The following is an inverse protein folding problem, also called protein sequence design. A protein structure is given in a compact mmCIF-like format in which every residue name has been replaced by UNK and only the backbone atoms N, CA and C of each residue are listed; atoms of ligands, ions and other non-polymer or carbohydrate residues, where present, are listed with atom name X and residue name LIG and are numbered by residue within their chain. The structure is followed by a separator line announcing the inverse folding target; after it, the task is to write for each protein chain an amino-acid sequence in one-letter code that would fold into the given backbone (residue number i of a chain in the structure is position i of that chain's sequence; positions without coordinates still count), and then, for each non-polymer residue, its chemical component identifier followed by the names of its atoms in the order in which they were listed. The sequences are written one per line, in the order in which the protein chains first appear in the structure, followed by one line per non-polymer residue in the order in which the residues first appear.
data_IF_302624305586
#
_entry.id   IF_302624305586
#
_cell.length_a   1.000
_cell.length_b   1.000
_cell.length_c   1.000
_cell.angle_alpha   90.00
_cell.angle_beta   90.00
_cell.angle_gamma   90.00
#
_symmetry.space_group_name_H-M   'P 1'
#
loop_
_entity.id
_entity.type
_entity.pdbx_description
1 polymer ?
#
# COMPACT_ATOMS: atom_id res chain seq x y z
N UNK A 1 -3.14 -20.49 -6.30
CA UNK A 1 -4.16 -18.81 -7.11
C UNK A 1 -2.67 -17.75 -7.28
N UNK A 2 -2.02 -17.57 -6.33
CA UNK A 2 -1.26 -16.58 -6.33
C UNK A 2 -0.07 -16.64 -7.08
N UNK A 3 0.47 -18.20 -7.15
CA UNK A 3 1.48 -19.15 -8.14
C UNK A 3 0.73 -18.91 -9.55
N UNK A 4 -0.33 -19.54 -9.77
CA UNK A 4 -1.05 -19.57 -10.66
C UNK A 4 -0.86 -18.23 -11.66
N UNK A 5 -1.78 -17.45 -11.09
CA UNK A 5 -1.20 -15.86 -11.58
C UNK A 5 0.10 -15.45 -12.14
N UNK A 6 1.09 -15.40 -11.21
CA UNK A 6 2.19 -15.25 -11.28
C UNK A 6 2.69 -15.88 -12.51
N UNK A 7 2.75 -17.92 -12.68
CA UNK A 7 2.65 -18.08 -13.77
C UNK A 7 1.76 -17.55 -15.07
N UNK A 8 0.60 -17.20 -15.54
CA UNK A 8 0.12 -16.15 -15.97
C UNK A 8 0.85 -14.96 -16.42
N UNK A 9 1.39 -14.66 -15.50
CA UNK A 9 2.16 -13.30 -15.78
C UNK A 9 3.62 -13.46 -16.18
N UNK A 10 4.65 -14.77 -16.22
CA UNK A 10 5.57 -15.05 -17.09
C UNK A 10 5.21 -15.61 -18.32
N UNK A 11 3.59 -15.86 -18.48
CA UNK A 11 3.50 -16.48 -19.90
C UNK A 11 3.01 -15.37 -20.38
N UNK A 12 2.44 -14.21 -19.87
CA UNK A 12 1.53 -13.16 -20.66
C UNK A 12 3.24 -11.72 -21.25
N UNK A 13 4.35 -12.23 -19.64
CA UNK A 13 5.57 -11.31 -20.45
C UNK A 13 6.43 -11.86 -21.57
N UNK A 14 6.01 -13.14 -21.32
CA UNK A 14 6.55 -14.12 -22.65
C UNK A 14 6.32 -13.83 -23.91
N UNK A 15 5.09 -13.97 -23.87
CA UNK A 15 4.12 -14.23 -25.35
C UNK A 15 4.32 -12.58 -25.82
N UNK A 16 3.68 -11.46 -25.05
CA UNK A 16 4.26 -9.85 -25.40
C UNK A 16 5.83 -9.92 -25.90
N UNK A 17 6.75 -10.66 -25.26
CA UNK A 17 7.82 -10.65 -26.05
C UNK A 17 8.22 -11.57 -27.18
N UNK A 18 7.01 -12.41 -27.07
CA UNK A 18 7.21 -13.37 -28.21
C UNK A 18 6.72 -12.67 -29.63
N UNK A 19 5.17 -12.03 -29.43
CA UNK A 19 4.50 -11.10 -30.41
C UNK A 19 5.53 -9.46 -30.64
N UNK A 20 6.72 -9.04 -30.17
CA UNK A 20 7.62 -8.28 -30.27
C UNK A 20 8.70 -9.12 -31.26
N UNK A 21 7.95 -8.75 -32.90
CA UNK A 21 9.00 -9.10 -34.13
C UNK A 21 10.35 -9.30 -33.77
N UNK A 22 10.61 -10.59 -33.97
CA UNK A 22 11.91 -11.34 -34.25
C UNK A 22 13.52 -10.31 -34.58
N UNK A 23 13.30 -9.50 -35.01
CA UNK A 23 13.79 -8.35 -35.77
C UNK A 23 14.38 -7.57 -34.68
N UNK A 24 14.15 -6.92 -33.56
CA UNK A 24 14.31 -5.94 -33.22
C UNK A 24 15.19 -5.64 -32.05
N UNK A 25 15.54 -6.82 -31.23
CA UNK A 25 16.12 -6.91 -29.92
C UNK A 25 16.89 -8.00 -30.16
N UNK A 26 18.34 -8.12 -30.32
CA UNK A 26 19.39 -8.79 -30.12
C UNK A 26 18.96 -9.72 -29.20
N UNK A 27 19.03 -11.33 -29.12
CA UNK A 27 18.92 -12.25 -28.13
C UNK A 27 19.21 -11.84 -26.81
N UNK A 28 20.85 -11.56 -26.74
CA UNK A 28 21.03 -10.98 -25.28
C UNK A 28 20.68 -10.06 -24.61
N UNK A 29 19.58 -8.69 -25.25
CA UNK A 29 18.70 -7.75 -24.46
C UNK A 29 17.25 -8.35 -24.22
N UNK A 30 17.11 -9.32 -24.77
CA UNK A 30 16.21 -9.98 -24.62
C UNK A 30 15.80 -10.88 -23.23
N UNK A 31 17.23 -11.49 -22.98
CA UNK A 31 17.19 -12.44 -22.28
C UNK A 31 17.92 -11.17 -20.62
N UNK A 32 18.63 -10.74 -21.23
CA UNK A 32 18.67 -9.42 -20.07
C UNK A 32 17.63 -9.40 -19.40
N UNK A 33 16.23 -8.60 -20.40
CA UNK A 33 15.34 -8.06 -19.78
C UNK A 33 14.52 -9.41 -18.50
N UNK A 34 14.64 -10.59 -19.50
CA UNK A 34 13.63 -11.29 -19.43
C UNK A 34 14.32 -11.71 -17.67
N UNK A 35 15.84 -12.16 -17.42
CA UNK A 35 16.60 -11.98 -16.37
C UNK A 35 15.92 -10.84 -15.49
N UNK A 36 15.48 -9.58 -15.44
CA UNK A 36 15.13 -8.78 -14.66
C UNK A 36 13.71 -9.16 -14.08
N UNK A 37 13.23 -9.05 -14.83
CA UNK A 37 11.43 -9.40 -14.72
C UNK A 37 11.54 -10.55 -14.25
N UNK A 38 12.40 -12.01 -14.34
CA UNK A 38 12.33 -13.21 -13.26
C UNK A 38 12.59 -12.74 -11.90
N UNK A 39 13.60 -11.74 -11.24
CA UNK A 39 14.01 -11.23 -10.82
C UNK A 39 13.17 -10.15 -9.52
N UNK A 40 12.52 -9.69 -10.27
CA UNK A 40 11.48 -8.67 -9.84
C UNK A 40 10.56 -8.94 -8.54
N UNK A 41 11.13 -8.52 -6.98
CA UNK A 41 10.42 -8.79 -5.86
C UNK A 41 9.23 -7.73 -5.92
N UNK A 42 8.12 -8.17 -6.21
CA UNK A 42 7.10 -7.76 -6.33
C UNK A 42 6.46 -7.56 -4.44
N UNK A 43 6.75 -8.71 -3.67
CA UNK A 43 6.80 -7.68 -2.50
C UNK A 43 7.94 -7.05 -1.61
N UNK A 44 8.67 -6.68 -2.61
CA UNK A 44 9.62 -5.26 -1.79
C UNK A 44 8.70 -3.93 -2.26
N UNK A 45 8.99 -2.99 -1.97
CA UNK A 45 8.57 -1.58 -2.16
C UNK A 45 8.74 -1.14 -3.68
N UNK A 46 7.61 0.11 -4.11
CA UNK A 46 7.89 -0.14 -5.67
C UNK A 46 9.04 0.85 -5.88
N UNK A 47 10.25 1.35 -5.13
CA UNK A 47 11.19 2.18 -5.39
C UNK A 47 12.38 1.20 -5.66
N UNK A 48 12.02 -0.36 -5.50
CA UNK A 48 12.60 -1.18 -5.97
C UNK A 48 12.76 -1.84 -7.49
N UNK A 49 11.57 -1.31 -7.82
CA UNK A 49 11.37 -1.68 -9.26
C UNK A 49 12.07 -0.41 -10.18
N UNK A 50 11.65 0.60 -9.29
CA UNK A 50 12.40 2.17 -9.92
C UNK A 50 13.48 1.21 -10.07
N UNK A 51 14.63 1.12 -9.09
CA UNK A 51 15.81 0.98 -9.20
C UNK A 51 16.33 0.05 -10.71
N UNK A 52 15.45 -1.09 -10.20
CA UNK A 52 15.69 -2.18 -11.47
C UNK A 52 15.53 -1.41 -12.86
N UNK A 53 14.91 -0.78 -13.16
CA UNK A 53 14.73 0.01 -14.16
C UNK A 53 15.89 1.00 -14.35
N UNK A 54 15.79 1.36 -13.46
CA UNK A 54 17.14 3.01 -13.31
C UNK A 54 18.70 1.72 -14.22
N UNK A 55 18.42 0.97 -13.45
CA UNK A 55 19.97 -0.49 -13.89
C UNK A 55 19.75 -0.39 -15.30
N UNK A 56 18.42 -0.77 -16.23
CA UNK A 56 18.77 -1.04 -17.58
C UNK A 56 18.71 -0.04 -18.34
N UNK A 57 18.23 1.16 -17.84
CA UNK A 57 18.03 2.58 -18.61
C UNK A 57 19.48 2.54 -18.85
N UNK A 58 20.45 2.66 -17.48
CA UNK A 58 21.57 2.95 -17.93
C UNK A 58 22.40 1.67 -18.71
N UNK A 59 22.16 1.10 -18.48
CA UNK A 59 22.93 -0.36 -19.73
C UNK A 59 22.93 -0.11 -20.83
N UNK A 60 21.83 0.20 -21.16
CA UNK A 60 21.00 0.54 -22.69
C UNK A 60 21.32 1.56 -23.28
N UNK A 61 21.43 2.78 -22.54
CA UNK A 61 21.24 4.77 -23.03
C UNK A 61 22.27 5.22 -22.45
N UNK A 62 23.05 5.73 -23.33
CA UNK A 62 23.44 7.27 -22.95
C UNK A 62 22.35 8.25 -23.20
N UNK A 63 22.32 9.31 -21.99
CA UNK A 63 21.65 10.11 -21.83
C UNK A 63 22.65 11.18 -20.87
N UNK A 64 22.42 12.49 -20.41
CA UNK A 64 22.38 13.29 -19.84
C UNK A 64 21.49 13.11 -18.45
N UNK A 65 20.22 13.27 -18.66
CA UNK A 65 19.04 12.98 -17.91
C UNK A 65 18.11 12.17 -18.21
N UNK A 66 17.98 11.16 -16.97
CA UNK A 66 16.70 10.49 -17.23
C UNK A 66 15.11 11.00 -16.19
N UNK A 67 14.40 10.82 -16.21
CA UNK A 67 13.37 10.89 -15.75
C UNK A 67 11.64 10.17 -15.59
N UNK A 68 11.30 9.32 -14.99
CA UNK A 68 10.57 8.86 -14.62
C UNK A 68 9.21 9.12 -13.80
N UNK A 69 8.23 9.28 -14.41
CA UNK A 69 6.99 10.24 -13.59
C UNK A 69 6.12 8.98 -13.79
N UNK A 70 4.66 9.19 -12.65
CA UNK A 70 3.52 8.86 -12.78
C UNK A 70 2.50 9.50 -12.27
N UNK A 71 1.31 9.33 -13.23
CA UNK A 71 0.12 9.99 -12.88
C UNK A 71 -0.66 9.99 -11.46
N UNK A 72 -0.52 11.01 -10.40
CA UNK A 72 -0.95 10.78 -9.25
C UNK A 72 -2.77 10.29 -9.41
N UNK A 73 -2.36 9.25 -8.55
CA UNK A 73 -4.53 9.14 -8.42
C UNK A 73 -5.00 10.09 -6.96
N UNK A 74 -6.22 10.97 -8.08
CA UNK A 74 -6.87 11.96 -6.98
C UNK A 74 -7.73 10.95 -6.42
N UNK A 75 -8.06 10.72 -5.39
CA UNK A 75 -9.09 9.88 -4.46
C UNK A 75 -10.47 10.71 -4.60
N UNK A 76 -10.66 11.51 -5.11
CA UNK A 76 -11.82 12.55 -5.55
C UNK A 76 -12.14 12.89 -7.06
N UNK A 77 -13.12 11.81 -7.58
CA UNK A 77 -13.53 11.50 -8.77
C UNK A 77 -14.37 12.81 -9.14
N UNK A 78 -15.06 14.12 -8.46
CA UNK A 78 -16.15 14.69 -8.05
C UNK A 78 -15.55 16.36 -8.24
N UNK A 79 -13.99 16.38 -8.79
CA UNK A 79 -13.56 17.73 -8.89
C UNK A 79 -12.78 17.99 -10.13
N UNK A 80 -13.83 18.47 -11.51
CA UNK A 80 -13.55 18.15 -12.68
C UNK A 80 -12.52 19.59 -13.12
N UNK A 81 -11.56 20.18 -12.28
CA UNK A 81 -11.10 21.39 -12.18
C UNK A 81 -10.19 21.49 -11.55
N UNK A 82 -9.05 20.42 -11.45
CA UNK A 82 -7.80 20.08 -11.29
C UNK A 82 -7.12 19.86 -12.05
N UNK A 83 -6.19 20.15 -13.03
CA UNK A 83 -6.04 19.09 -13.93
C UNK A 83 -5.11 17.99 -13.89
N UNK A 84 -4.60 17.08 -14.73
CA UNK A 84 -4.08 16.25 -14.32
C UNK A 84 -2.37 16.35 -13.65
N UNK A 85 -1.97 15.84 -12.17
CA UNK A 85 -0.54 16.03 -11.96
C UNK A 85 -0.17 14.93 -12.08
N UNK A 86 1.49 14.66 -12.29
CA UNK A 86 2.42 13.47 -12.62
C UNK A 86 3.15 13.93 -11.26
N UNK A 87 3.72 12.98 -10.35
CA UNK A 87 4.78 12.93 -9.32
C UNK A 87 6.37 11.93 -10.13
N UNK A 88 7.31 12.83 -10.19
CA UNK A 88 8.58 12.09 -9.87
C UNK A 88 8.97 11.11 -9.14
N UNK A 89 9.20 10.03 -10.13
CA UNK A 89 9.57 8.41 -9.20
C UNK A 89 10.61 7.99 -9.23
N UNK A 90 11.50 8.61 -10.43
CA UNK A 90 12.84 8.35 -10.48
C UNK A 90 13.47 9.22 -11.49
N UNK A 91 14.71 9.68 -10.94
CA UNK A 91 15.83 10.35 -11.68
C UNK A 91 16.76 10.16 -11.60
N UNK A 92 17.82 10.60 -12.77
CA UNK A 92 18.92 9.90 -12.85
C UNK A 92 20.01 10.96 -13.75
N UNK A 93 21.49 11.12 -13.72
CA UNK A 93 22.11 11.65 -14.41
C UNK A 93 21.83 13.29 -13.65
N UNK A 94 22.60 14.19 -14.66
CA UNK A 94 22.34 15.80 -14.31
C UNK A 94 21.52 16.27 -13.07
N UNK A 95 21.76 16.79 -12.34
CA UNK A 95 20.65 17.31 -10.85
C UNK A 95 20.11 18.58 -11.50
N UNK A 96 19.11 18.58 -11.28
CA UNK A 96 18.37 20.03 -11.44
C UNK A 96 17.27 19.89 -10.36
N UNK A 97 16.42 20.84 -10.14
CA UNK A 97 15.14 21.19 -9.38
C UNK A 97 14.18 20.28 -9.46
N UNK A 98 13.72 19.33 -10.03
CA UNK A 98 13.30 18.03 -10.37
C UNK A 98 13.48 17.19 -10.13
N UNK A 99 13.31 16.86 -8.39
CA UNK A 99 13.66 15.27 -8.10
C UNK A 99 12.38 14.75 -7.62
N UNK A 100 12.87 13.22 -7.23
CA UNK A 100 12.02 12.40 -6.64
C UNK A 100 10.98 13.00 -5.62
N UNK A 101 9.76 12.80 -6.53
CA UNK A 101 8.63 13.50 -5.11
C UNK A 101 7.90 14.66 -5.59
N UNK A 102 8.73 15.54 -6.59
CA UNK A 102 8.21 16.39 -7.57
C UNK A 102 7.10 16.33 -8.04
N UNK A 103 6.46 17.47 -7.80
CA UNK A 103 5.09 16.89 -8.55
C UNK A 103 4.98 17.82 -9.96
N UNK A 104 4.07 17.95 -10.86
CA UNK A 104 4.05 18.99 -12.03
C UNK A 104 3.03 18.53 -12.84
N UNK A 105 2.21 19.71 -13.76
CA UNK A 105 1.09 19.39 -13.85
C UNK A 105 1.65 18.70 -14.91
N UNK A 106 0.78 17.38 -16.42
CA UNK A 106 0.67 16.60 -16.54
C UNK A 106 0.31 17.08 -18.11
N UNK A 107 -1.00 18.44 -18.20
CA UNK A 107 -0.99 18.68 -19.23
C UNK A 107 0.00 19.97 -19.37
N UNK A 108 0.49 20.31 -20.65
CA UNK A 108 1.22 21.54 -21.21
C UNK A 108 2.94 21.07 -20.75
N UNK A 109 3.13 20.03 -20.23
CA UNK A 109 4.48 19.70 -19.90
C UNK A 109 5.03 18.46 -20.86
N UNK A 110 6.49 18.55 -21.37
CA UNK A 110 6.83 17.71 -22.20
C UNK A 110 6.90 16.39 -21.52
N UNK A 111 7.53 16.30 -20.14
CA UNK A 111 7.56 15.05 -19.37
C UNK A 111 6.02 14.27 -19.54
N UNK A 112 5.04 15.27 -19.62
CA UNK A 112 3.56 15.10 -19.69
C UNK A 112 3.10 14.49 -20.98
N UNK A 113 3.60 14.88 -21.86
CA UNK A 113 3.34 14.65 -23.54
C UNK A 113 3.24 12.94 -23.58
N UNK A 114 3.46 11.97 -23.50
CA UNK A 114 3.22 10.46 -24.01
C UNK A 114 2.11 10.17 -22.52
N UNK A 115 2.01 11.08 -21.67
CA UNK A 115 1.04 10.35 -21.01
C UNK A 115 -0.68 10.93 -21.25
N UNK A 116 -0.55 11.80 -21.80
CA UNK A 116 -1.47 12.29 -22.69
C UNK A 116 -2.16 11.72 -23.66
N UNK A 117 -0.76 11.88 -24.82
CA UNK A 117 -0.80 11.52 -25.79
C UNK A 117 -1.06 9.52 -26.08
N UNK A 118 -0.53 8.87 -25.15
CA UNK A 118 -0.64 7.38 -25.05
C UNK A 118 0.78 7.40 -26.31
N UNK A 119 1.57 7.98 -26.77
CA UNK A 119 2.57 7.84 -28.07
C UNK A 119 3.87 8.36 -27.45
N UNK A 120 4.70 7.86 -27.87
CA UNK A 120 6.50 7.88 -27.61
C UNK A 120 6.57 9.08 -28.52
N UNK A 121 7.79 9.57 -28.40
CA UNK A 121 8.24 10.83 -29.07
C UNK A 121 9.59 10.65 -28.83
N UNK A 122 10.07 11.27 -30.16
CA UNK A 122 11.46 11.38 -30.52
C UNK A 122 11.92 12.75 -30.90
N UNK A 123 12.95 13.65 -30.49
CA UNK A 123 13.40 15.24 -31.31
C UNK A 123 14.57 15.36 -30.98
N UNK A 124 15.04 15.70 -31.85
CA UNK A 124 16.42 16.09 -31.86
C UNK A 124 16.75 17.77 -31.23
N UNK A 125 15.18 18.37 -31.03
CA UNK A 125 15.42 19.87 -30.64
C UNK A 125 14.35 20.27 -30.14
N UNK A 126 13.47 19.49 -28.56
CA UNK A 126 12.18 19.53 -28.71
C UNK A 126 11.88 21.17 -28.24
N UNK A 127 12.94 22.19 -28.15
CA UNK A 127 11.91 23.40 -27.74
C UNK A 127 11.57 24.05 -29.29
N UNK A 128 12.19 23.05 -30.41
CA UNK A 128 11.71 23.64 -31.70
C UNK A 128 10.75 23.08 -31.93
N UNK A 129 10.55 21.55 -31.99
CA UNK A 129 9.52 20.94 -32.05
C UNK A 129 8.13 21.30 -31.26
N UNK A 130 8.42 21.52 -30.02
CA UNK A 130 7.17 21.72 -29.24
C UNK A 130 6.86 23.21 -28.90
N UNK A 131 7.11 24.46 -29.37
CA UNK A 131 7.50 25.54 -29.11
C UNK A 131 6.44 26.54 -27.45
N UNK A 132 5.37 25.71 -27.54
CA UNK A 132 4.52 26.14 -26.26
C UNK A 132 4.68 25.36 -25.35
N UNK A 133 5.18 24.40 -25.36
CA UNK A 133 5.24 23.04 -23.62
C UNK A 133 6.51 23.58 -23.06
N UNK A 134 6.02 23.81 -21.97
CA UNK A 134 6.90 23.75 -20.99
C UNK A 134 8.09 22.40 -20.70
N UNK A 135 9.21 22.17 -20.02
CA UNK A 135 9.67 20.93 -19.57
C UNK A 135 8.83 20.30 -18.46
N UNK A 136 9.04 21.11 -17.19
CA UNK A 136 7.73 20.52 -16.00
C UNK A 136 6.48 21.68 -16.14
N UNK A 137 7.30 22.79 -15.32
CA UNK A 137 6.09 24.00 -15.40
C UNK A 137 6.65 25.18 -15.75
N UNK A 138 6.14 26.33 -15.73
CA UNK A 138 6.41 27.60 -16.69
C UNK A 138 7.30 28.00 -15.64
N UNK A 139 7.63 27.77 -14.00
CA UNK A 139 7.83 28.63 -13.30
C UNK A 139 9.33 28.30 -13.24
N UNK A 140 10.00 27.07 -14.19
CA UNK A 140 11.18 26.28 -14.40
C UNK A 140 12.33 27.43 -14.74
N UNK A 141 13.63 27.34 -13.96
CA UNK A 141 14.74 28.35 -14.13
C UNK A 141 15.24 27.76 -15.88
N UNK A 142 15.59 28.73 -16.51
CA UNK A 142 16.14 28.64 -18.05
C UNK A 142 17.29 28.02 -18.01
N UNK A 143 17.62 27.74 -17.09
CA UNK A 143 19.24 27.31 -17.32
C UNK A 143 19.27 25.70 -17.65
N UNK A 144 18.64 25.21 -18.05
CA UNK A 144 19.04 23.61 -18.41
C UNK A 144 18.62 23.64 -19.64
N UNK A 145 19.95 23.31 -20.52
CA UNK A 145 19.65 23.34 -22.03
C UNK A 145 19.48 22.34 -22.99
N UNK A 146 18.72 20.81 -22.09
CA UNK A 146 18.69 19.66 -22.71
C UNK A 146 17.90 20.01 -24.35
N UNK A 147 18.43 19.74 -25.17
CA UNK A 147 18.05 19.34 -26.52
C UNK A 147 17.30 18.29 -27.10
N UNK A 148 18.08 16.94 -27.11
CA UNK A 148 17.44 16.15 -27.93
C UNK A 148 16.76 15.41 -26.60
N UNK A 149 15.54 15.29 -27.04
CA UNK A 149 14.87 14.24 -26.38
C UNK A 149 14.34 12.88 -26.81
N UNK A 150 13.89 11.73 -25.86
CA UNK A 150 13.38 10.34 -26.17
C UNK A 150 12.33 10.36 -25.09
N UNK A 151 11.22 10.00 -25.40
CA UNK A 151 10.21 9.37 -24.37
C UNK A 151 9.35 8.20 -24.76
N UNK A 152 8.92 7.67 -23.71
CA UNK A 152 7.75 6.45 -23.99
C UNK A 152 6.94 6.38 -23.22
N UNK A 153 5.53 6.17 -23.19
CA UNK A 153 4.43 6.12 -22.39
C UNK A 153 4.97 5.06 -21.63
N UNK A 154 4.34 4.96 -19.75
CA UNK A 154 4.40 4.01 -19.46
C UNK A 154 2.62 3.55 -19.15
N UNK A 155 2.49 2.22 -19.88
CA UNK A 155 1.46 1.94 -19.86
C UNK A 155 0.63 0.69 -18.99
N UNK A 156 -0.22 1.03 -18.18
CA UNK A 156 -1.00 0.30 -17.02
C UNK A 156 -2.11 0.00 -17.50
N UNK A 157 -2.62 -1.19 -17.51
CA UNK A 157 -3.99 -1.55 -17.92
C UNK A 157 -4.87 -1.16 -19.25
N UNK A 158 -3.71 -0.68 -19.54
CA UNK A 158 -4.05 -0.57 -21.21
C UNK A 158 -3.90 1.08 -21.53
N UNK A 159 -3.78 2.17 -20.56
CA UNK A 159 -3.97 3.52 -19.85
C UNK A 159 -2.66 4.21 -19.99
N UNK A 160 -2.27 4.93 -20.58
CA UNK A 160 -0.82 6.11 -20.15
C UNK A 160 -0.92 5.99 -19.21
N UNK A 161 -0.36 5.76 -17.76
CA UNK A 161 -0.59 6.11 -16.59
C UNK A 161 1.09 7.05 -16.14
N UNK A 162 2.32 6.90 -17.12
CA UNK A 162 3.41 7.28 -16.48
C UNK A 162 3.86 7.72 -17.89
N UNK A 163 5.18 8.33 -17.52
CA UNK A 163 5.94 8.47 -19.21
C UNK A 163 7.97 8.41 -18.21
N UNK A 164 8.49 7.53 -19.02
CA UNK A 164 9.74 7.33 -18.90
C UNK A 164 10.47 8.89 -20.41
N UNK A 165 11.59 9.50 -19.77
CA UNK A 165 11.87 10.41 -20.30
C UNK A 165 13.15 10.35 -20.33
N UNK A 166 14.04 10.70 -21.30
CA UNK A 166 15.64 10.52 -21.62
C UNK A 166 15.54 11.82 -22.25
N UNK A 167 16.70 12.80 -21.19
CA UNK A 167 17.26 14.15 -22.01
C UNK A 167 18.59 14.12 -22.60
N UNK A 168 18.86 14.19 -23.93
CA UNK A 168 20.57 15.19 -23.87
C UNK A 168 20.66 16.82 -23.63
N UNK A 169 22.02 17.18 -23.32
CA UNK A 169 22.02 18.64 -23.50
C UNK A 169 22.72 18.86 -25.34
N UNK A 170 22.89 17.66 -25.57
CA UNK A 170 23.38 18.09 -27.07
C UNK A 170 22.30 17.89 -27.80
N UNK A 171 22.27 17.91 -29.25
CA UNK A 171 21.42 17.57 -30.58
C UNK A 171 21.97 16.57 -31.18
N UNK A 172 22.21 15.78 -30.83
CA UNK A 172 22.38 14.38 -30.87
C UNK A 172 21.69 13.90 -30.63
N UNK A 173 21.23 13.01 -31.62
CA UNK A 173 19.36 12.08 -31.87
C UNK A 173 19.59 11.20 -30.77
N UNK A 174 18.29 10.87 -30.89
CA UNK A 174 18.36 9.32 -30.25
C UNK A 174 17.89 8.81 -31.45
N UNK A 175 18.06 7.33 -31.63
CA UNK A 175 17.81 6.71 -33.06
C UNK A 175 16.07 6.12 -32.36
N UNK A 176 15.75 5.65 -33.69
CA UNK A 176 13.76 4.85 -33.56
C UNK A 176 14.71 3.48 -33.12
N UNK A 177 15.67 3.13 -33.19
CA UNK A 177 16.12 2.01 -32.49
C UNK A 177 16.06 1.77 -30.80
N UNK A 178 16.77 2.79 -30.57
CA UNK A 178 16.60 3.56 -28.83
C UNK A 178 15.55 3.67 -28.37
N UNK A 179 14.14 4.24 -28.95
CA UNK A 179 13.02 4.40 -29.12
C UNK A 179 12.37 3.27 -28.67
N UNK A 180 12.68 2.08 -29.60
CA UNK A 180 11.94 0.88 -29.24
C UNK A 180 12.04 0.12 -28.00
N UNK A 181 13.54 0.13 -27.72
CA UNK A 181 13.78 -0.28 -26.82
C UNK A 181 13.45 0.54 -25.20
N UNK A 182 13.28 1.47 -25.52
CA UNK A 182 12.53 2.41 -24.75
C UNK A 182 11.23 2.08 -24.77
N UNK A 183 10.44 1.76 -25.07
CA UNK A 183 8.80 1.53 -25.04
C UNK A 183 8.71 0.06 -24.58
N UNK A 184 10.04 -0.72 -24.67
CA UNK A 184 9.91 -2.05 -24.63
C UNK A 184 9.74 -1.76 -23.07
N UNK A 185 10.84 -1.24 -22.44
CA UNK A 185 11.36 -0.78 -20.77
C UNK A 185 9.93 -0.15 -20.18
N UNK A 186 9.03 1.01 -20.92
CA UNK A 186 8.16 1.37 -20.47
C UNK A 186 7.09 0.34 -20.28
N UNK A 187 6.77 -0.66 -21.08
CA UNK A 187 5.99 -1.27 -21.32
C UNK A 187 6.41 -2.55 -19.75
N UNK A 188 7.35 -2.85 -19.78
CA UNK A 188 7.86 -3.67 -18.35
C UNK A 188 7.42 -3.22 -17.21
N UNK A 189 7.86 -2.00 -17.45
CA UNK A 189 7.50 -1.03 -15.88
C UNK A 189 6.53 -0.98 -15.85
N UNK A 190 5.26 -0.72 -16.79
CA UNK A 190 3.93 -0.42 -16.48
C UNK A 190 3.03 -1.99 -15.82
N UNK A 191 3.34 -3.27 -16.78
CA UNK A 191 3.46 -4.82 -16.35
C UNK A 191 3.94 -4.75 -14.53
N UNK A 192 5.26 -4.30 -14.01
CA UNK A 192 5.40 -4.78 -12.89
C UNK A 192 4.60 -3.52 -12.11
N UNK A 193 4.50 -2.55 -12.32
CA UNK A 193 3.66 -1.88 -11.58
C UNK A 193 2.24 -2.48 -11.28
N UNK A 194 1.48 -2.42 -12.13
CA UNK A 194 0.29 -3.25 -12.22
C UNK A 194 0.35 -4.90 -11.19
N UNK A 195 1.21 -5.99 -11.42
CA UNK A 195 1.67 -6.64 -10.78
C UNK A 195 1.47 -6.65 -9.42
N UNK A 196 2.57 -5.52 -9.03
CA UNK A 196 2.62 -4.96 -8.01
C UNK A 196 1.19 -4.45 -6.68
N UNK A 197 0.54 -3.80 -7.59
CA UNK A 197 -0.71 -3.34 -7.45
C UNK A 197 -1.57 -4.85 -7.09
N UNK A 198 -2.01 -5.48 -7.81
CA UNK A 198 -2.68 -6.59 -8.12
C UNK A 198 -2.18 -7.37 -6.48
N UNK A 199 -1.17 -7.34 -6.87
CA UNK A 199 -0.04 -8.58 -5.31
C UNK A 199 -0.54 -8.19 -4.25
N UNK A 200 -0.40 -6.46 -4.22
CA UNK A 200 -0.88 -5.91 -2.51
C UNK A 200 -2.58 -6.16 -2.42
N UNK A 201 -2.96 -5.95 -3.29
CA UNK A 201 -4.49 -5.99 -3.29
C UNK A 201 -4.83 -6.97 -2.43
N UNK A 202 -4.11 -8.30 -3.56
CA UNK A 202 -4.62 -9.83 -3.35
C UNK A 202 -4.19 -10.27 -2.02
N UNK A 203 -2.85 -9.64 -1.70
CA UNK A 203 -2.51 -10.15 -0.12
C UNK A 203 -2.72 -9.23 0.90
N UNK A 204 -3.34 -7.83 0.74
CA UNK A 204 -4.21 -7.39 1.61
C UNK A 204 -5.59 -7.98 1.92
N UNK A 205 -6.61 -8.36 0.93
CA UNK A 205 -7.74 -8.99 0.95
C UNK A 205 -7.30 -10.10 1.50
N UNK A 206 -6.39 -11.31 1.40
CA UNK A 206 -5.80 -12.29 1.94
C UNK A 206 -5.43 -12.29 3.81
N UNK A 207 -4.93 -11.19 4.12
CA UNK A 207 -4.30 -11.16 5.23
C UNK A 207 -5.30 -10.19 6.43
N UNK A 208 -6.28 -9.64 5.48
CA UNK A 208 -6.71 -7.93 6.43
C UNK A 208 -8.55 -8.26 6.44
N UNK A 209 -9.33 -7.52 7.49
CA UNK A 209 -10.58 -7.90 7.04
C UNK A 209 -11.13 -6.62 6.01
N UNK A 210 -11.94 -6.54 5.31
CA UNK A 210 -11.91 -5.42 4.20
C UNK A 210 -12.64 -4.55 4.23
N UNK A 211 -13.47 -4.39 5.61
CA UNK A 211 -14.28 -3.55 6.31
C UNK A 211 -13.20 -2.52 7.08
N UNK A 212 -12.53 -3.03 7.82
CA UNK A 212 -12.41 -2.47 8.98
C UNK A 212 -10.95 -1.86 8.92
N UNK A 213 -9.99 -3.02 7.53
CA UNK A 213 -8.60 -2.54 7.76
C UNK A 213 -7.57 -3.32 8.01
N UNK A 214 -8.21 -4.06 9.46
CA UNK A 214 -7.48 -4.51 10.32
C UNK A 214 -6.46 -6.11 9.79
N UNK A 215 -5.76 -6.38 10.70
CA UNK A 215 -6.18 -7.86 10.82
C UNK A 215 -6.98 -9.04 10.64
N UNK A 216 -7.36 -9.96 9.39
CA UNK A 216 -8.90 -10.56 9.32
C UNK A 216 -8.45 -11.99 10.54
N UNK A 217 -9.15 -12.68 11.06
CA UNK A 217 -9.32 -13.46 11.90
C UNK A 217 -8.29 -14.76 11.47
N UNK A 218 -7.96 -14.92 10.77
CA UNK A 218 -7.01 -15.93 9.93
C UNK A 218 -5.52 -15.96 10.37
N UNK A 219 -4.81 -14.22 9.69
CA UNK A 219 -3.63 -13.84 9.55
C UNK A 219 -3.48 -13.28 11.43
N UNK A 220 -4.56 -13.45 11.89
CA UNK A 220 -4.55 -12.89 13.39
C UNK A 220 -3.65 -14.43 14.04
N UNK A 221 -4.64 -14.99 13.83
CA UNK A 221 -4.18 -16.61 14.60
C UNK A 221 -3.03 -17.23 13.79
N UNK A 222 -2.19 -16.90 12.79
CA UNK A 222 -1.05 -17.09 12.38
C UNK A 222 0.16 -15.98 13.02
N UNK A 223 -0.17 -14.61 13.01
CA UNK A 223 0.78 -13.96 14.09
C UNK A 223 0.79 -14.43 15.38
N UNK A 224 -0.04 -14.69 15.82
CA UNK A 224 -0.23 -15.54 17.35
C UNK A 224 0.57 -16.16 17.98
N UNK A 225 0.86 -17.12 16.68
CA UNK A 225 1.60 -18.29 16.93
C UNK A 225 2.37 -18.03 17.07
N UNK A 226 3.03 -16.95 16.19
CA UNK A 226 4.54 -16.50 15.71
C UNK A 226 5.28 -15.59 17.33
N UNK A 227 3.64 -15.03 17.38
CA UNK A 227 4.58 -14.28 18.62
C UNK A 227 4.39 -15.05 19.73
N UNK A 228 3.71 -16.08 20.08
CA UNK A 228 3.97 -17.49 21.50
C UNK A 228 5.55 -17.95 21.71
N UNK A 229 6.12 -17.98 19.88
CA UNK A 229 7.25 -19.06 19.57
C UNK A 229 7.97 -17.85 19.80
N UNK A 230 7.88 -16.24 19.64
CA UNK A 230 8.81 -15.44 19.91
C UNK A 230 8.82 -15.54 21.94
N UNK A 231 7.50 -15.39 21.78
CA UNK A 231 7.58 -14.90 23.73
C UNK A 231 8.39 -16.30 24.54
N UNK A 232 8.06 -17.48 24.36
CA UNK A 232 8.62 -18.57 24.65
C UNK A 232 10.50 -18.27 24.56
N UNK A 233 10.65 -18.12 23.34
CA UNK A 233 12.31 -17.84 23.33
C UNK A 233 13.06 -17.06 24.30
N UNK A 234 12.06 -15.68 23.98
CA UNK A 234 12.73 -14.69 24.87
C UNK A 234 12.22 -14.30 26.17
N UNK A 235 11.99 -15.19 26.85
CA UNK A 235 11.16 -15.80 28.04
C UNK A 235 10.04 -14.16 28.37
N UNK A 236 9.43 -13.58 27.47
CA UNK A 236 8.59 -12.44 27.19
C UNK A 236 7.48 -12.97 27.52
N UNK A 237 6.82 -11.95 27.93
CA UNK A 237 4.99 -11.83 28.51
C UNK A 237 4.36 -11.00 27.26
N UNK A 238 3.13 -11.88 27.48
CA UNK A 238 2.02 -11.08 26.32
C UNK A 238 0.55 -10.92 26.92
N UNK A 239 -0.09 -10.00 26.65
CA UNK A 239 -1.17 -9.95 26.86
C UNK A 239 -1.88 -10.41 25.63
N UNK A 240 -3.34 -11.00 25.80
CA UNK A 240 -3.72 -10.99 24.49
C UNK A 240 -5.55 -10.85 25.43
N UNK A 241 -6.12 -9.91 24.51
CA UNK A 241 -7.53 -9.08 24.60
C UNK A 241 -8.46 -9.59 23.64
N UNK A 242 -10.10 -9.37 23.93
CA UNK A 242 -10.74 -10.11 23.07
C UNK A 242 -12.12 -8.75 23.39
N UNK A 243 -12.43 -8.17 22.59
CA UNK A 243 -13.47 -7.02 22.70
C UNK A 243 -14.51 -7.56 22.12
N UNK A 244 -16.11 -6.66 22.44
CA UNK A 244 -16.86 -6.92 21.78
C UNK A 244 -18.11 -5.89 22.31
N UNK A 245 -18.27 -4.95 20.75
CA UNK A 245 -19.63 -3.54 21.04
C UNK A 245 -20.66 -4.30 21.77
N UNK A 246 -20.92 -3.00 22.33
CA UNK A 246 -22.28 -3.25 23.52
C UNK A 246 -23.39 -3.10 22.31
N UNK A 247 -24.32 -3.81 22.49
CA UNK A 247 -25.58 -4.00 21.91
C UNK A 247 -25.74 -3.36 20.05
N UNK A 248 -24.23 -3.84 19.79
CA UNK A 248 -24.14 -3.19 18.24
C UNK A 248 -25.25 -3.80 17.41
N UNK A 249 -26.03 -4.95 17.55
CA UNK A 249 -27.03 -5.81 16.65
C UNK A 249 -28.04 -4.32 16.83
N UNK A 250 -28.33 -3.74 17.99
CA UNK A 250 -29.60 -2.71 17.82
C UNK A 250 -29.10 -1.44 16.78
N UNK A 251 -27.75 -1.35 17.42
CA UNK A 251 -27.34 0.03 16.19
C UNK A 251 -27.80 -0.24 14.74
N UNK A 252 -27.13 -1.37 14.49
CA UNK A 252 -27.91 -2.29 13.01
C UNK A 252 -29.13 -1.89 12.83
N UNK A 253 -30.17 -2.32 13.35
CA UNK A 253 -31.62 -2.49 13.55
C UNK A 253 -32.24 -1.46 13.48
N UNK A 254 -31.48 -0.07 14.10
CA UNK A 254 -31.87 1.29 14.27
C UNK A 254 -31.62 2.15 13.37
N UNK A 255 -30.50 2.33 12.76
CA UNK A 255 -29.78 3.10 12.08
C UNK A 255 -28.88 2.30 10.65
N UNK A 256 -29.29 0.82 10.48
CA UNK A 256 -29.01 0.05 9.74
C UNK A 256 -27.61 -0.54 9.44
N UNK A 257 -27.12 -1.20 8.54
CA UNK A 257 -25.73 -1.28 8.17
C UNK A 257 -24.58 -0.74 7.74
N UNK A 258 -24.96 0.59 6.90
CA UNK A 258 -24.12 1.58 6.64
C UNK A 258 -23.41 2.21 7.80
N UNK A 259 -24.73 2.83 8.96
CA UNK A 259 -24.04 3.08 10.26
C UNK A 259 -23.07 1.99 11.01
N UNK A 260 -23.86 0.84 10.94
CA UNK A 260 -22.32 -0.06 11.57
C UNK A 260 -21.30 -0.39 11.16
N UNK A 261 -21.38 -0.20 9.65
CA UNK A 261 -19.85 -0.32 8.97
C UNK A 261 -18.93 1.08 9.63
N UNK A 262 -19.39 2.48 9.54
CA UNK A 262 -19.13 3.31 10.04
C UNK A 262 -17.94 3.19 11.33
N UNK A 263 -19.06 2.77 12.34
CA UNK A 263 -18.80 2.23 13.69
C UNK A 263 -17.48 1.43 13.82
N UNK A 264 -17.59 0.24 12.99
CA UNK A 264 -16.76 -0.76 13.00
C UNK A 264 -15.28 0.05 12.40
N UNK A 265 -15.43 0.61 11.40
CA UNK A 265 -14.24 1.72 10.59
C UNK A 265 -14.11 2.42 11.85
N UNK A 266 -14.43 2.85 12.64
CA UNK A 266 -13.78 4.19 13.67
C UNK A 266 -13.11 3.15 14.57
N UNK A 267 -14.03 2.50 15.38
CA UNK A 267 -13.56 1.46 16.48
C UNK A 267 -12.02 0.85 15.91
N UNK A 268 -11.83 0.36 14.71
CA UNK A 268 -10.89 -0.12 14.18
C UNK A 268 -9.91 1.14 14.31
N UNK A 269 -9.78 2.03 13.73
CA UNK A 269 -8.81 3.11 13.86
C UNK A 269 -8.63 3.94 15.23
N UNK A 270 -9.80 3.62 16.49
CA UNK A 270 -9.26 3.90 17.53
C UNK A 270 -8.12 3.08 18.55
N UNK A 271 -9.02 1.94 18.04
CA UNK A 271 -7.98 0.64 18.43
C UNK A 271 -6.56 0.93 18.04
N UNK A 272 -5.92 1.39 16.73
CA UNK A 272 -4.67 0.99 15.89
C UNK A 272 -4.21 2.17 16.94
N UNK A 273 -5.07 3.27 17.10
CA UNK A 273 -4.16 4.58 17.52
C UNK A 273 -4.04 4.14 18.97
N UNK A 274 -4.23 3.66 19.40
CA UNK A 274 -3.60 3.24 21.13
C UNK A 274 -3.56 2.31 21.35
N UNK A 275 -2.46 1.70 20.32
CA UNK A 275 -1.39 0.16 20.53
C UNK A 275 -0.21 0.71 20.00
N UNK A 276 1.01 0.02 20.22
CA UNK A 276 2.39 0.31 19.25
C UNK A 276 2.21 -0.12 17.71
N UNK A 277 3.06 -0.21 16.96
CA UNK A 277 3.49 -0.71 15.80
C UNK A 277 3.88 -2.19 15.77
N UNK A 278 4.07 -2.60 16.83
CA UNK A 278 4.65 -4.22 16.96
C UNK A 278 3.47 -4.84 17.77
N UNK A 279 2.34 -4.31 17.98
CA UNK A 279 1.33 -4.67 18.32
C UNK A 279 0.28 -5.26 17.88
N UNK A 280 -0.58 -6.31 17.97
CA UNK A 280 -1.54 -6.82 16.83
C UNK A 280 -2.21 -6.68 17.12
N UNK A 281 -3.43 -6.24 16.02
CA UNK A 281 -4.70 -5.54 16.33
C UNK A 281 -5.21 -6.78 14.97
N UNK A 282 -6.66 -6.82 15.27
CA UNK A 282 -7.97 -8.13 14.18
C UNK A 282 -8.96 -8.03 14.79
N UNK A 283 -9.88 -7.89 13.47
CA UNK A 283 -11.00 -7.73 13.45
C UNK A 283 -11.36 -9.31 13.62
N UNK A 284 -11.59 -10.11 14.71
CA UNK A 284 -11.83 -11.27 15.14
C UNK A 284 -13.44 -12.24 14.96
N UNK A 285 -14.49 -11.17 14.72
CA UNK A 285 -15.61 -11.47 14.10
C UNK A 285 -16.36 -10.27 13.68
N UNK A 286 -17.45 -10.40 13.48
CA UNK A 286 -18.84 -9.33 12.79
C UNK A 286 -18.46 -8.32 13.90
N UNK A 287 -18.69 -8.26 15.27
CA UNK A 287 -18.48 -6.74 15.79
C UNK A 287 -17.66 -7.14 17.00
N UNK A 288 -16.77 -8.36 16.81
CA UNK A 288 -15.35 -8.62 17.61
C UNK A 288 -14.20 -8.39 17.39
N UNK A 289 -13.33 -8.14 18.08
CA UNK A 289 -11.68 -7.40 17.96
C UNK A 289 -11.16 -8.24 18.92
N UNK A 290 -9.63 -8.29 18.52
CA UNK A 290 -8.70 -9.18 19.09
C UNK A 290 -7.37 -8.16 19.42
N UNK A 291 -7.02 -8.00 20.51
CA UNK A 291 -5.42 -7.59 20.57
C UNK A 291 -4.05 -8.09 21.01
N UNK A 292 -3.19 -8.84 20.56
CA UNK A 292 -1.74 -9.05 21.82
C UNK A 292 -0.91 -7.95 21.94
N UNK A 293 -1.00 -7.31 22.59
CA UNK A 293 0.26 -6.73 23.34
C UNK A 293 1.74 -7.54 23.62
N UNK A 294 2.75 -6.94 22.81
CA UNK A 294 4.09 -7.85 22.98
C UNK A 294 4.74 -7.26 24.06
N UNK A 295 5.18 -8.30 24.72
CA UNK A 295 6.11 -7.46 25.73
C UNK A 295 5.79 -7.32 27.22
N UNK A 296 4.78 -7.24 27.82
CA UNK A 296 4.00 -6.60 28.53
C UNK A 296 3.28 -7.56 29.28
N UNK A 297 2.84 -6.70 30.63
CA UNK A 297 1.92 -7.84 31.84
C UNK A 297 0.51 -7.11 31.91
N UNK A 298 -0.23 -8.31 31.89
CA UNK A 298 -1.95 -7.89 32.41
C UNK A 298 -2.12 -6.17 32.80
N UNK A 299 -1.06 -6.48 34.13
CA UNK A 299 -1.23 -5.13 34.52
C UNK A 299 -1.09 -3.66 33.73
N UNK A 300 0.24 -3.67 33.05
CA UNK A 300 0.45 -2.86 32.04
C UNK A 300 -0.78 -2.83 30.65
N UNK A 301 -0.84 -3.69 30.77
CA UNK A 301 -1.81 -4.05 29.50
C UNK A 301 -3.06 -3.73 29.79
N UNK A 302 -3.91 -3.41 31.02
CA UNK A 302 -4.89 -3.03 31.20
C UNK A 302 -5.19 -1.52 31.29
N UNK A 303 -4.14 -0.63 31.24
CA UNK A 303 -3.86 0.84 31.03
C UNK A 303 -4.52 0.99 29.57
N UNK A 304 -3.71 0.16 28.68
CA UNK A 304 -4.60 0.42 27.22
C UNK A 304 -5.15 0.08 26.78
N UNK A 305 -5.92 -1.44 27.66
CA UNK A 305 -7.52 -1.83 27.42
C UNK A 305 -8.54 -0.35 27.56
N UNK A 306 -8.16 -0.38 29.37
CA UNK A 306 -9.28 1.01 29.76
C UNK A 306 -9.15 1.98 28.81
N UNK A 307 -7.89 2.62 28.15
CA UNK A 307 -8.12 3.70 27.31
C UNK A 307 -8.54 3.38 25.95
N UNK A 308 -8.58 2.31 25.68
CA UNK A 308 -9.41 1.72 24.39
C UNK A 308 -10.74 2.41 24.70
N UNK A 309 -11.34 1.39 25.55
CA UNK A 309 -12.86 1.52 26.29
C UNK A 309 -13.41 2.74 26.70
N UNK A 310 -12.23 3.56 27.34
CA UNK A 310 -12.80 5.11 27.73
C UNK A 310 -12.94 6.32 26.05
N UNK A 311 -11.70 6.14 25.42
CA UNK A 311 -11.67 6.30 23.80
C UNK A 311 -12.71 6.04 23.08
N UNK A 312 -13.63 4.91 23.36
CA UNK A 312 -14.64 4.72 22.25
C UNK A 312 -15.90 5.11 23.20
N UNK A 313 -16.28 5.05 24.33
CA UNK A 313 -17.22 5.38 25.44
C UNK A 313 -17.26 7.32 25.04
N UNK A 314 -16.57 7.75 24.75
CA UNK A 314 -16.25 9.01 24.84
C UNK A 314 -16.49 9.56 22.87
N UNK A 315 -16.10 8.33 22.44
CA UNK A 315 -16.57 8.54 21.09
C UNK A 315 -17.89 9.57 20.68
N UNK A 316 -18.34 10.53 20.16
CA UNK A 316 -19.16 10.72 19.07
C UNK A 316 -19.70 10.20 17.53
N UNK A 317 -20.26 9.47 17.69
CA UNK A 317 -20.15 8.39 16.45
C UNK A 317 -21.34 9.34 15.69
N UNK A 318 -21.04 10.34 14.61
CA UNK A 318 -21.68 11.24 13.60
C UNK A 318 -21.15 11.17 12.41
N UNK A 319 -22.70 10.49 11.96
CA UNK A 319 -22.97 10.34 10.36
C UNK A 319 -24.30 10.65 9.84
N UNK A 320 -24.26 11.14 8.20
CA UNK A 320 -25.30 12.26 8.27
C UNK A 320 -26.35 12.76 9.39
N UNK A 321 -26.04 13.42 10.44
CA UNK A 321 -26.41 14.29 11.05
C UNK A 321 -27.28 13.32 12.05
N UNK A 322 -26.84 12.38 12.46
CA UNK A 322 -27.31 11.07 13.53
C UNK A 322 -26.28 10.95 14.33
N UNK A 323 -25.81 11.25 15.08
CA UNK A 323 -25.14 11.46 16.62
C UNK A 323 -25.37 10.13 17.43
N UNK A 324 -24.71 9.31 17.78
CA UNK A 324 -25.09 7.91 18.70
C UNK A 324 -23.71 7.77 19.58
N UNK A 325 -23.90 7.09 21.01
CA UNK A 325 -22.92 6.70 21.58
C UNK A 325 -22.68 4.94 21.56
N UNK A 326 -21.71 4.64 22.04
CA UNK A 326 -21.62 3.18 21.66
C UNK A 326 -20.24 2.64 23.33
N UNK A 327 -20.33 1.73 23.74
CA UNK A 327 -19.35 1.07 24.17
C UNK A 327 -19.05 0.06 24.57
N UNK A 328 -17.97 -0.62 24.84
CA UNK A 328 -17.12 -2.09 24.54
C UNK A 328 -16.97 -2.72 25.55
N UNK A 329 -17.07 -3.89 25.45
CA UNK A 329 -16.42 -4.62 26.29
C UNK A 329 -15.32 -5.53 26.03
N UNK A 330 -14.98 -5.64 27.26
CA UNK A 330 -13.29 -6.66 26.86
C UNK A 330 -12.78 -7.33 28.21
N UNK A 331 -12.34 -8.44 27.76
CA UNK A 331 -11.80 -9.80 28.57
C UNK A 331 -10.42 -9.44 28.23
N UNK A 332 -9.56 -10.33 29.34
CA UNK A 332 -7.79 -10.51 28.99
C UNK A 332 -7.25 -11.57 29.78
N UNK A 333 -6.35 -11.94 28.98
CA UNK A 333 -5.27 -13.29 29.55
C UNK A 333 -4.13 -12.66 29.04
N UNK A 334 -3.01 -13.55 29.92
CA UNK A 334 -1.34 -13.05 29.89
C UNK A 334 -0.60 -14.62 29.53
N UNK A 335 -0.22 -14.19 29.13
CA UNK A 335 0.60 -15.57 28.55
C UNK A 335 2.38 -15.15 28.96
N UNK A 336 2.80 -15.83 30.01
CA UNK A 336 2.61 -17.44 30.21
C UNK A 336 1.59 -17.69 31.50
N UNK A 337 1.42 -16.47 32.06
CA UNK A 337 0.89 -16.70 33.35
C UNK A 337 -0.61 -17.32 34.14
N UNK A 338 -1.13 -17.20 32.83
CA UNK A 338 -2.79 -18.25 33.06
C UNK A 338 -2.31 -19.29 32.02
N UNK A 339 -1.72 -19.20 31.10
CA UNK A 339 -1.89 -20.83 30.02
C UNK A 339 -0.36 -20.47 29.51
N UNK A 340 0.65 -21.64 29.11
CA UNK A 340 0.90 -21.70 27.66
C UNK A 340 0.19 -21.80 26.41
N UNK A 341 -0.11 -22.65 26.74
CA UNK A 341 -2.05 -23.15 25.38
C UNK A 341 -2.13 -22.18 24.47
N UNK A 342 -2.23 -21.61 23.08
CA UNK A 342 -2.98 -20.54 22.52
C UNK A 342 -4.29 -20.45 22.63
N UNK A 343 -5.29 -21.44 22.76
CA UNK A 343 -6.62 -21.87 22.32
C UNK A 343 -7.02 -21.51 23.66
N UNK A 344 -6.64 -21.87 24.99
CA UNK A 344 -6.76 -21.50 26.35
C UNK A 344 -6.82 -19.81 26.50
N UNK A 345 -5.53 -19.32 26.16
CA UNK A 345 -5.45 -18.03 26.29
C UNK A 345 -6.68 -17.16 25.60
N UNK A 346 -7.13 -17.68 24.33
CA UNK A 346 -8.16 -17.14 23.98
C UNK A 346 -9.08 -17.14 24.45
N UNK A 347 -9.93 -18.84 25.05
CA UNK A 347 -10.65 -18.58 26.06
C UNK A 347 -11.09 -18.22 26.95
N UNK A 348 -9.59 -17.70 27.63
CA UNK A 348 -9.76 -17.37 28.66
C UNK A 348 -10.24 -15.38 28.85
N UNK A 349 -9.74 -15.12 27.87
CA UNK A 349 -9.93 -13.45 27.23
C UNK A 349 -11.34 -13.21 27.40
N UNK A 350 -11.85 -14.03 25.99
CA UNK A 350 -13.33 -14.58 26.29
C UNK A 350 -13.81 -14.60 27.05
N UNK A 351 -13.96 -15.63 27.97
CA UNK A 351 -14.63 -15.44 29.25
C UNK A 351 -14.42 -14.45 30.40
N UNK A 352 -13.22 -13.86 30.44
CA UNK A 352 -13.42 -12.21 31.34
C UNK A 352 -14.30 -11.39 30.19
N UNK A 353 -14.07 -10.81 28.76
CA UNK A 353 -15.36 -10.16 28.26
C UNK A 353 -16.69 -10.75 28.45
N UNK A 354 -17.04 -11.58 28.66
CA UNK A 354 -18.33 -12.40 28.91
C UNK A 354 -18.64 -11.80 30.22
N UNK A 355 -17.87 -12.27 31.33
CA UNK A 355 -17.62 -11.45 33.30
C UNK A 355 -18.06 -10.13 32.66
N UNK A 356 -17.31 -9.35 32.06
CA UNK A 356 -17.30 -7.87 31.80
C UNK A 356 -18.76 -7.46 30.81
N UNK A 357 -19.35 -8.28 30.25
CA UNK A 357 -20.48 -7.69 29.97
C UNK A 357 -21.73 -8.38 30.46
N UNK A 358 -22.13 -9.11 31.65
CA UNK A 358 -22.54 -9.43 32.67
C UNK A 358 -22.69 -8.22 33.92
N UNK A 359 -21.68 -7.66 34.08
CA UNK A 359 -21.59 -6.54 34.81
C UNK A 359 -21.81 -5.41 34.29
N UNK A 360 -22.71 -4.95 33.40
CA UNK A 360 -22.82 -3.75 32.45
C UNK A 360 -22.60 -3.84 31.17
N UNK A 361 -21.47 -4.25 31.21
CA UNK A 361 -20.64 -3.78 29.53
C UNK A 361 -19.51 -2.32 30.26
N UNK A 362 -19.16 -1.83 28.70
CA UNK A 362 -18.40 -0.66 29.28
C UNK A 362 -17.04 -1.10 30.31
N UNK A 363 -16.26 -1.75 29.91
CA UNK A 363 -15.36 -2.14 30.41
C UNK A 363 -14.44 -3.06 29.97
N UNK A 364 -13.17 -3.98 30.80
CA UNK A 364 -12.18 -4.83 31.07
C UNK A 364 -11.92 -5.44 32.16
N UNK A 365 -11.85 -7.06 31.60
CA UNK A 365 -12.00 -7.72 32.80
C UNK A 365 -10.59 -8.48 32.63
N UNK A 366 -9.97 -8.93 33.69
CA UNK A 366 -8.47 -10.02 33.69
C UNK A 366 -8.90 -11.23 34.15
N UNK A 367 -8.62 -12.38 33.56
CA UNK A 367 -9.29 -13.51 33.87
C UNK A 367 -9.10 -13.88 34.98
N UNK A 368 -8.16 -13.68 36.15
CA UNK A 368 -7.87 -13.62 37.36
C UNK A 368 -8.45 -13.18 38.20
N UNK A 369 -9.79 -12.19 37.92
CA UNK A 369 -10.85 -11.60 38.58
C UNK A 369 -12.03 -11.72 38.69
N UNK A 370 -12.25 -13.06 37.94
CA UNK A 370 -13.41 -13.87 38.16
C UNK A 370 -13.19 -15.00 39.25
N UNK A 371 -12.23 -15.45 39.08
CA UNK A 371 -12.03 -16.12 40.47
C UNK A 371 -11.90 -16.03 41.60
N UNK A 372 -12.07 -14.82 42.06
CA UNK A 372 -11.58 -13.93 43.82
C UNK A 372 -12.44 -13.39 43.96
N UNK A 373 -14.29 -13.54 43.39
CA UNK A 373 -15.93 -12.94 43.71
C UNK A 373 -16.19 -13.63 43.73
N UNK A 374 -16.44 -15.79 43.29
CA UNK A 374 -16.92 -16.52 44.20
C UNK A 374 -16.48 -17.10 45.10
#
# INVERSE_FOLDING_TARGET
EVLEKMGDFISFGLENLDSLDKHILGEESKSFILEILFNLDFKSDSQNIFNQIKYLIRTFFQYDRVTVSIRKETENRRKHDKGIISIIRLTDGEKDEFIEGAEFPTNGSLHGLPVINGTSLLTANWKTSYPNIVRFKSTESENQNYRSVMASPVIIEGESRGSIVLERLSERPFTNSELKDLELIGQVLGSALHWRYEYKKIHTNATHDGLSGLLNHQTFKERFNDEIQRAARFQQKMAVMMFDLDKFKKVNDTLGHQYGDYVIQTVAKIMIDNVRAVDVVARYGGEEFAIILINTTAAMSNMVAQRIVDNIAEYEFSMDSIDTKLTISGGMSEYPTHTEDIKELIEFADQAMYATKQRGGNGITIHDSINKND
#
